data_IF_371858100864
#
_entry.id   IF_371858100864
#
_cell.length_a   1.000
_cell.length_b   1.000
_cell.length_c   1.000
_cell.angle_alpha   90.00
_cell.angle_beta   90.00
_cell.angle_gamma   90.00
#
_symmetry.space_group_name_H-M   'P 1'
#
loop_
_entity.id
_entity.type
_entity.pdbx_description
1 polymer ?
#
# COMPACT_ATOMS: atom_id res chain seq x y z
N UNK A 1 8.97 24.11 7.68
CA UNK A 1 7.61 23.40 7.23
C UNK A 1 8.09 22.12 8.40
N UNK A 2 7.10 21.68 8.94
CA UNK A 2 6.89 21.10 9.87
C UNK A 2 6.47 19.39 9.12
N UNK A 3 6.88 18.37 9.06
CA UNK A 3 6.52 17.50 8.23
C UNK A 3 6.48 15.93 9.87
N UNK A 4 5.93 14.97 9.28
CA UNK A 4 5.99 13.59 10.50
C UNK A 4 6.88 13.44 11.16
N UNK A 5 7.96 13.24 12.41
CA UNK A 5 8.74 12.66 12.99
C UNK A 5 8.97 11.16 12.26
N UNK A 6 8.62 10.42 11.99
CA UNK A 6 9.02 9.27 11.19
C UNK A 6 9.77 9.44 10.04
N UNK A 7 9.86 10.65 9.17
CA UNK A 7 9.74 11.28 7.58
C UNK A 7 11.31 11.18 7.70
N UNK A 8 12.56 10.47 7.14
CA UNK A 8 14.23 10.72 7.08
C UNK A 8 14.25 11.85 6.15
N UNK A 9 14.43 13.29 6.47
CA UNK A 9 14.17 14.44 5.55
C UNK A 9 15.80 14.78 4.58
N UNK A 10 16.79 13.45 5.05
CA UNK A 10 17.77 13.05 4.34
C UNK A 10 17.27 12.69 2.75
N UNK A 11 16.00 11.91 2.52
CA UNK A 11 15.83 10.97 1.11
C UNK A 11 14.48 12.19 0.50
N UNK A 12 14.90 12.60 -0.69
CA UNK A 12 14.29 13.58 -1.14
C UNK A 12 12.81 13.09 -1.93
N UNK A 13 13.38 11.86 -2.25
CA UNK A 13 12.18 10.28 -2.69
C UNK A 13 11.05 10.18 -1.25
N UNK A 14 10.96 10.37 -0.54
CA UNK A 14 10.27 9.77 0.63
C UNK A 14 9.52 10.81 1.10
N UNK A 15 10.40 12.36 1.10
CA UNK A 15 9.55 13.72 1.35
C UNK A 15 8.82 13.83 0.23
N UNK A 16 8.88 13.36 -1.00
CA UNK A 16 8.00 13.71 -1.94
C UNK A 16 6.75 12.86 -1.66
N UNK A 17 7.26 12.00 -1.47
CA UNK A 17 6.11 10.57 -1.22
C UNK A 17 5.27 11.08 0.20
N UNK A 18 5.74 11.68 1.36
CA UNK A 18 4.80 12.18 2.39
C UNK A 18 4.06 13.63 1.76
N UNK A 19 4.78 14.41 1.35
CA UNK A 19 4.23 15.89 0.83
C UNK A 19 3.32 15.43 -0.28
N UNK A 20 3.27 14.36 -0.57
CA UNK A 20 2.27 14.45 -2.07
C UNK A 20 1.71 13.05 -1.85
N UNK A 21 1.73 11.93 -1.61
CA UNK A 21 0.94 10.86 -1.39
C UNK A 21 0.00 10.36 -0.50
N UNK A 22 1.29 10.39 0.45
CA UNK A 22 0.92 9.45 1.69
C UNK A 22 0.01 10.45 2.67
N UNK A 23 -1.30 9.79 2.52
CA UNK A 23 -3.12 10.21 3.66
C UNK A 23 -3.45 10.86 3.00
N UNK A 24 -3.30 11.17 1.19
CA UNK A 24 -4.13 11.44 0.30
C UNK A 24 -5.16 10.47 -0.32
N UNK A 25 -6.33 10.82 0.21
CA UNK A 25 -7.67 10.09 -0.21
C UNK A 25 -7.59 10.04 -2.06
N UNK A 26 -7.48 8.71 -2.36
CA UNK A 26 -7.45 8.38 -3.63
C UNK A 26 -8.87 6.95 -4.02
N UNK A 27 -9.41 7.21 -4.94
CA UNK A 27 -10.20 5.96 -5.60
C UNK A 27 -9.11 5.84 -6.76
N UNK A 28 -8.27 6.16 -7.25
CA UNK A 28 -7.57 5.54 -8.32
C UNK A 28 -7.56 3.62 -8.23
N UNK A 29 -8.33 3.03 -9.29
CA UNK A 29 -7.94 1.83 -8.71
C UNK A 29 -7.05 0.97 -8.84
N UNK A 30 -6.61 1.76 -9.93
CA UNK A 30 -4.84 1.23 -10.20
C UNK A 30 -3.80 1.60 -8.97
N UNK A 31 -4.24 2.27 -8.93
CA UNK A 31 -3.07 2.66 -7.65
C UNK A 31 -3.27 2.00 -6.18
N UNK A 32 -4.99 1.97 -5.63
CA UNK A 32 -5.02 1.22 -4.59
C UNK A 32 -4.57 -0.10 -5.09
N UNK A 33 -4.64 -0.84 -6.45
CA UNK A 33 -4.08 -2.09 -6.52
C UNK A 33 -2.50 -2.17 -6.07
N UNK A 34 -1.79 -1.21 -7.03
CA UNK A 34 -0.36 -1.26 -6.35
C UNK A 34 -0.23 -0.81 -5.61
N UNK A 35 -0.59 0.29 -4.33
CA UNK A 35 -0.52 0.30 -3.35
C UNK A 35 -1.00 -1.20 -2.36
N UNK A 36 -2.02 -2.15 -2.57
CA UNK A 36 -1.85 -3.29 -2.07
C UNK A 36 -1.02 -4.19 -2.26
N UNK A 37 -0.31 -4.24 -3.47
CA UNK A 37 1.02 -5.58 -3.81
C UNK A 37 2.22 -4.43 -3.07
N UNK A 38 1.98 -3.67 -3.24
CA UNK A 38 3.42 -2.82 -2.67
C UNK A 38 3.44 -3.11 -0.99
N UNK A 39 2.63 -2.64 -0.34
CA UNK A 39 2.81 -2.88 0.97
C UNK A 39 2.80 -4.36 1.17
N UNK A 40 2.33 -5.37 0.51
CA UNK A 40 2.55 -6.60 0.31
C UNK A 40 4.01 -6.70 0.82
N UNK A 41 4.58 -6.10 -0.85
CA UNK A 41 6.35 -6.46 -0.75
C UNK A 41 6.99 -5.88 0.47
N UNK A 42 6.56 -4.78 1.17
CA UNK A 42 7.13 -4.43 2.25
C UNK A 42 7.04 -5.31 3.70
N UNK A 43 6.65 -6.43 3.47
CA UNK A 43 6.05 -7.11 4.56
C UNK A 43 7.44 -7.83 5.12
N UNK A 44 7.90 -7.37 6.63
CA UNK A 44 9.27 -7.66 7.32
C UNK A 44 10.15 -6.96 6.73
N UNK A 45 10.12 -5.41 5.87
CA UNK A 45 10.93 -4.80 5.34
C UNK A 45 10.46 -3.38 5.76
N UNK A 46 11.59 -2.22 5.66
CA UNK A 46 11.25 -0.49 5.55
C UNK A 46 10.11 -0.28 4.65
N UNK A 47 9.52 0.82 4.46
CA UNK A 47 8.97 1.16 3.18
C UNK A 47 9.51 2.18 2.43
N UNK A 48 11.06 3.00 2.70
CA UNK A 48 11.80 3.16 1.86
C UNK A 48 12.77 2.09 1.41
N UNK A 49 12.75 1.27 1.46
CA UNK A 49 13.34 -0.02 0.65
C UNK A 49 12.37 -0.62 -0.56
N UNK A 50 11.37 -0.66 -0.70
CA UNK A 50 10.22 -0.45 -1.48
C UNK A 50 10.01 0.50 -2.51
N UNK A 51 9.93 1.93 -1.28
CA UNK A 51 9.73 2.55 -2.67
C UNK A 51 10.81 3.69 -3.54
N UNK A 52 11.95 3.07 -3.20
CA UNK A 52 13.38 2.61 -4.30
C UNK A 52 12.92 1.89 -5.33
N UNK A 53 12.48 1.02 -5.32
CA UNK A 53 12.18 0.10 -6.11
C UNK A 53 11.05 -0.01 -6.84
N UNK A 54 10.16 1.10 -6.41
CA UNK A 54 8.63 1.00 -6.63
C UNK A 54 8.24 1.23 -8.71
N UNK A 55 9.26 2.29 -9.07
CA UNK A 55 9.24 2.44 -10.44
C UNK A 55 9.49 1.21 -11.13
N UNK A 56 10.60 0.27 -10.37
CA UNK A 56 11.08 -0.84 -11.45
C UNK A 56 9.25 -1.89 -11.09
N UNK A 57 9.07 -2.06 -10.17
CA UNK A 57 7.71 -2.67 -9.59
C UNK A 57 6.98 -2.16 -10.95
N UNK A 58 6.30 -1.17 -11.16
CA UNK A 58 5.64 -0.53 -12.13
C UNK A 58 6.07 -1.27 -13.73
N UNK A 59 7.62 -1.29 -13.50
CA UNK A 59 7.62 -1.84 -15.13
C UNK A 59 7.72 -3.03 -15.52
N UNK A 60 8.06 -4.03 -14.26
CA UNK A 60 7.76 -5.41 -14.08
C UNK A 60 6.39 -5.87 -13.86
N UNK A 61 5.68 -4.96 -13.63
CA UNK A 61 4.25 -5.49 -13.15
C UNK A 61 3.14 -4.68 -14.31
N UNK A 62 3.34 -4.23 -15.48
CA UNK A 62 2.98 -3.76 -16.24
C UNK A 62 1.92 -2.31 -15.36
N UNK A 63 2.59 -1.61 -15.02
CA UNK A 63 2.11 -0.55 -14.35
C UNK A 63 0.86 -0.93 -13.16
N UNK A 64 0.90 -2.15 -13.26
CA UNK A 64 -0.19 -2.67 -11.83
C UNK A 64 -1.74 -2.44 -12.30
N UNK A 65 -1.52 -2.51 -14.08
CA UNK A 65 -2.87 -3.06 -14.26
C UNK A 65 -3.61 -4.44 -13.80
N UNK A 66 -4.20 -4.49 -13.58
CA UNK A 66 -4.98 -6.07 -12.84
C UNK A 66 -5.11 -7.46 -14.01
N UNK A 67 -5.58 -6.50 -15.18
CA UNK A 67 -5.55 -7.40 -16.20
C UNK A 67 -4.32 -7.78 -16.50
N UNK A 68 -3.64 -7.23 -17.02
CA UNK A 68 -2.37 -7.81 -17.40
C UNK A 68 -1.24 -8.80 -16.29
N UNK A 69 -1.41 -7.96 -15.11
CA UNK A 69 -0.67 -8.87 -14.07
C UNK A 69 -1.23 -9.84 -13.72
N UNK A 70 -2.49 -10.52 -13.81
CA UNK A 70 -3.20 -11.58 -13.62
C UNK A 70 -2.95 -12.54 -14.75
N UNK A 71 -2.73 -11.89 -16.03
CA UNK A 71 -2.07 -12.88 -17.23
C UNK A 71 -0.93 -13.67 -17.29
N UNK A 72 -0.05 -12.70 -16.25
CA UNK A 72 1.39 -13.25 -16.49
C UNK A 72 1.44 -14.91 -16.05
N UNK A 73 2.60 -14.70 -16.58
CA UNK A 73 2.74 -16.67 -16.90
C UNK A 73 3.51 -16.74 -15.52
N UNK A 74 4.18 -18.10 -15.44
CA UNK A 74 5.26 -18.87 -13.97
C UNK A 74 6.39 -18.01 -15.04
N UNK A 75 6.45 -18.58 -16.19
CA UNK A 75 8.17 -18.40 -16.00
C UNK A 75 8.61 -16.95 -16.31
N UNK A 76 7.42 -15.80 -16.97
CA UNK A 76 7.68 -14.26 -16.18
C UNK A 76 8.30 -14.36 -14.46
N UNK A 77 6.75 -14.60 -14.29
CA UNK A 77 7.35 -14.57 -12.68
C UNK A 77 8.80 -14.79 -12.15
N UNK A 78 9.10 -16.35 -12.59
CA UNK A 78 10.34 -16.54 -11.88
C UNK A 78 11.48 -15.79 -12.87
N UNK A 79 11.66 -15.46 -13.98
CA UNK A 79 12.62 -14.24 -14.40
C UNK A 79 12.91 -13.07 -13.41
N UNK A 80 11.39 -12.98 -13.05
CA UNK A 80 11.59 -11.71 -11.41
C UNK A 80 12.41 -11.47 -10.47
N UNK A 81 12.50 -13.53 -10.16
CA UNK A 81 13.35 -13.79 -8.88
C UNK A 81 15.03 -13.58 -8.88
N UNK A 82 15.03 -13.45 -9.96
CA UNK A 82 16.63 -12.64 -10.43
C UNK A 82 16.48 -11.53 -10.34
N UNK A 83 15.58 -10.15 -10.48
CA UNK A 83 15.71 -8.91 -10.79
C UNK A 83 16.05 -8.47 -9.65
N UNK A 84 16.97 -7.65 -9.59
CA UNK A 84 17.66 -6.62 -8.08
C UNK A 84 16.74 -5.53 -7.79
N UNK A 85 15.88 -4.87 -8.90
CA UNK A 85 15.38 -3.93 -9.24
C UNK A 85 13.92 -3.94 -7.99
N UNK A 86 13.85 -5.45 -7.67
CA UNK A 86 12.70 -5.31 -6.73
C UNK A 86 12.76 -6.34 -5.55
N UNK A 87 12.04 -6.86 -4.50
CA UNK A 87 12.12 -7.67 -3.71
C UNK A 87 12.23 -9.08 -4.01
N UNK A 88 13.25 -9.58 -4.25
CA UNK A 88 13.45 -10.85 -4.41
C UNK A 88 13.18 -12.16 -3.68
N UNK A 89 11.79 -12.10 -3.71
CA UNK A 89 11.32 -12.91 -2.55
C UNK A 89 9.88 -13.74 -3.17
N UNK A 90 9.80 -15.26 -3.76
CA UNK A 90 9.30 -15.93 -4.72
C UNK A 90 7.21 -15.75 -4.16
N UNK A 91 7.68 -15.98 -2.79
CA UNK A 91 5.92 -15.70 -2.53
C UNK A 91 5.19 -14.62 -2.63
N UNK A 92 6.20 -13.23 -2.08
CA UNK A 92 6.10 -12.03 -2.76
C UNK A 92 5.36 -11.66 -4.15
N UNK A 93 6.58 -12.07 -5.45
CA UNK A 93 6.36 -11.93 -6.67
C UNK A 93 5.58 -12.57 -7.31
N UNK A 94 5.07 -13.77 -6.71
CA UNK A 94 3.76 -15.06 -6.94
C UNK A 94 2.79 -14.04 -6.55
N UNK A 95 2.51 -13.74 -5.45
CA UNK A 95 1.05 -12.76 -4.75
C UNK A 95 0.82 -11.60 -5.54
N UNK A 96 1.68 -10.74 -6.22
CA UNK A 96 1.22 -9.80 -7.32
C UNK A 96 -0.24 -10.09 -8.16
N UNK A 97 0.18 -11.14 -8.82
CA UNK A 97 -0.53 -12.26 -9.91
C UNK A 97 -1.91 -12.61 -9.48
N UNK A 98 -1.70 -13.36 -8.15
CA UNK A 98 -2.65 -13.97 -6.91
C UNK A 98 -4.01 -12.61 -6.98
N UNK A 99 -3.12 -11.45 -5.84
CA UNK A 99 -4.03 -10.17 -5.74
C UNK A 99 -4.57 -9.25 -7.13
N UNK A 100 -4.24 -9.68 -8.06
CA UNK A 100 -4.69 -9.27 -9.53
C UNK A 100 -5.90 -10.13 -9.88
N UNK A 101 -5.92 -11.62 -9.91
CA UNK A 101 -6.69 -12.34 -9.86
C UNK A 101 -8.13 -11.95 -8.78
N UNK A 102 -7.31 -12.12 -7.60
CA UNK A 102 -8.62 -11.87 -6.45
C UNK A 102 -8.89 -10.19 -6.32
N UNK A 103 -8.48 -9.35 -7.28
CA UNK A 103 -8.77 -8.20 -7.43
C UNK A 103 -10.31 -7.94 -8.39
N UNK A 104 -10.00 -8.73 -10.00
CA UNK A 104 -10.73 -9.15 -10.80
C UNK A 104 -12.25 -9.37 -10.44
N UNK A 105 -12.28 -10.48 -9.01
CA UNK A 105 -13.07 -10.83 -8.84
C UNK A 105 -14.23 -10.41 -8.24
N UNK A 106 -13.39 -8.77 -7.70
CA UNK A 106 -14.45 -8.00 -7.24
C UNK A 106 -15.33 -7.00 -7.58
N UNK A 107 -16.74 -7.01 -7.85
CA UNK A 107 -17.47 -5.81 -8.53
C UNK A 107 -16.74 -4.23 -8.32
N UNK A 108 -16.56 -4.44 -7.34
CA UNK A 108 -16.39 -2.60 -7.08
C UNK A 108 -14.99 -2.58 -6.10
N UNK A 109 -13.69 -3.51 -6.42
CA UNK A 109 -13.04 -3.37 -5.17
C UNK A 109 -12.67 -1.98 -5.08
N UNK A 110 -12.69 -0.97 -5.15
CA UNK A 110 -12.57 0.68 -4.99
C UNK A 110 -12.96 0.87 -3.09
N UNK A 111 -14.93 1.04 -4.18
CA UNK A 111 -15.95 1.21 -3.23
C UNK A 111 -15.73 0.24 -2.14
N UNK A 112 -16.19 -1.20 -2.58
CA UNK A 112 -15.40 -2.35 -1.25
C UNK A 112 -14.85 -2.25 -0.68
N UNK A 113 -13.26 -1.86 -0.61
CA UNK A 113 -12.26 -1.27 -0.14
C UNK A 113 -12.89 -0.36 1.12
N UNK A 114 -12.90 0.83 0.35
CA UNK A 114 -13.11 1.98 0.84
C UNK A 114 -14.60 2.12 2.24
N UNK A 115 -15.18 1.03 2.14
CA UNK A 115 -16.74 0.64 3.30
C UNK A 115 -16.13 0.51 4.64
N UNK A 116 -14.74 0.05 4.39
CA UNK A 116 -14.28 -0.54 5.73
C UNK A 116 -14.23 0.62 6.89
N UNK A 117 -14.33 2.24 6.06
CA UNK A 117 -14.09 3.36 7.07
C UNK A 117 -15.53 3.94 6.53
N UNK A 118 -16.50 3.48 6.14
CA UNK A 118 -17.62 4.28 6.04
C UNK A 118 -17.90 5.02 4.73
N UNK A 119 -16.38 4.90 3.61
CA UNK A 119 -16.62 5.51 3.00
C UNK A 119 -15.46 7.12 3.01
N UNK A 120 -14.80 7.25 4.32
CA UNK A 120 -14.09 8.23 4.34
C UNK A 120 -13.41 7.85 5.39
N UNK A 121 -12.22 8.89 5.08
CA UNK A 121 -11.10 9.31 5.93
C UNK A 121 -11.45 9.32 7.42
N UNK A 122 -10.88 8.60 8.42
CA UNK A 122 -10.80 8.63 9.59
C UNK A 122 -9.15 9.79 10.15
N UNK A 123 -9.55 10.63 10.35
CA UNK A 123 -8.84 11.61 10.84
C UNK A 123 -8.25 11.30 12.43
N UNK A 124 -6.88 10.87 12.44
CA UNK A 124 -6.45 10.37 14.12
C UNK A 124 -5.74 11.89 14.81
N UNK A 125 -5.64 11.70 15.83
CA UNK A 125 -5.34 12.96 16.85
C UNK A 125 -3.80 12.68 17.19
N UNK A 126 -2.84 11.62 16.34
CA UNK A 126 -1.30 11.55 16.80
C UNK A 126 -0.66 12.89 17.19
N UNK A 127 0.56 12.84 17.92
CA UNK A 127 1.44 13.90 18.65
C UNK A 127 2.82 13.45 18.58
N UNK A 128 3.21 12.21 18.50
CA UNK A 128 4.46 11.09 18.63
C UNK A 128 4.27 10.12 18.45
N UNK A 129 5.45 9.91 18.02
CA UNK A 129 5.74 7.66 16.87
C UNK A 129 4.82 6.83 17.91
N UNK A 130 4.75 7.11 19.28
CA UNK A 130 4.12 6.41 20.13
C UNK A 130 2.72 6.06 20.04
N UNK A 131 2.06 6.96 19.60
CA UNK A 131 0.71 6.78 19.31
C UNK A 131 0.04 6.40 18.18
N UNK A 132 0.99 5.99 17.02
CA UNK A 132 1.02 5.12 15.82
C UNK A 132 0.29 3.60 16.33
N UNK A 133 -0.62 2.71 15.77
CA UNK A 133 -1.11 2.05 16.19
C UNK A 133 -0.33 1.18 15.17
N UNK A 134 0.01 0.13 15.47
CA UNK A 134 0.19 -1.29 14.80
C UNK A 134 -0.47 -1.93 13.34
N UNK A 135 -1.95 -1.74 13.94
CA UNK A 135 -3.19 -2.02 13.23
C UNK A 135 -4.35 -1.16 13.76
N UNK A 136 -5.42 -1.41 13.42
CA UNK A 136 -7.03 -1.06 14.21
C UNK A 136 -8.16 -2.10 13.97
N UNK A 137 -9.31 -2.07 14.57
CA UNK A 137 -10.38 -2.69 13.81
C UNK A 137 -10.89 -2.55 12.99
N UNK A 138 -10.53 -1.17 11.78
CA UNK A 138 -10.77 -1.54 10.32
C UNK A 138 -9.62 -2.20 9.80
N UNK A 139 -8.70 -2.23 10.21
CA UNK A 139 -7.34 -2.83 9.54
C UNK A 139 -7.63 -4.32 9.86
N UNK A 140 -8.06 -4.66 10.88
CA UNK A 140 -8.29 -6.27 11.17
C UNK A 140 -9.29 -7.05 10.12
N UNK A 141 -11.05 -6.21 10.44
CA UNK A 141 -11.63 -6.26 9.38
C UNK A 141 -11.37 -6.06 8.14
N UNK A 142 -11.05 -5.38 7.47
CA UNK A 142 -10.20 -5.18 6.00
C UNK A 142 -9.44 -6.32 5.35
N UNK A 143 -7.93 -6.85 6.70
CA UNK A 143 -7.30 -7.67 6.35
C UNK A 143 -7.94 -8.95 6.24
N UNK A 144 -9.12 -9.65 7.56
CA UNK A 144 -9.43 -10.58 7.15
C UNK A 144 -10.82 -10.78 6.03
N UNK A 145 -11.88 -9.54 5.48
CA UNK A 145 -11.69 -9.89 4.25
C UNK A 145 -11.33 -9.90 2.95
N UNK A 146 -10.44 -9.27 2.87
CA UNK A 146 -9.11 -9.20 1.63
C UNK A 146 -8.77 -10.97 1.76
N UNK A 147 -8.13 -11.34 2.97
CA UNK A 147 -7.46 -12.78 2.87
C UNK A 147 -8.72 -13.70 2.35
N UNK A 148 -9.87 -13.52 2.44
CA UNK A 148 -11.06 -14.38 2.13
C UNK A 148 -11.32 -14.01 0.94
N UNK A 149 -11.31 -12.74 0.02
CA UNK A 149 -11.44 -12.58 -1.73
C UNK A 149 -9.91 -13.00 -1.73
N UNK A 150 -9.07 -14.12 -1.61
CA UNK A 150 -8.10 -14.52 -1.93
C UNK A 150 -6.87 -13.45 -2.60
N UNK A 151 -6.53 -12.79 -1.27
CA UNK A 151 -5.41 -11.59 -1.28
C UNK A 151 -4.26 -12.16 -0.51
N UNK A 152 -3.35 -12.45 -1.22
CA UNK A 152 -1.65 -12.96 0.14
C UNK A 152 -0.85 -11.59 0.38
N UNK A 153 -0.60 -11.74 1.65
CA UNK A 153 0.53 -10.60 2.13
C UNK A 153 -0.93 -9.16 2.70
N UNK A 154 -1.24 -9.61 3.35
CA UNK A 154 -2.54 -8.85 3.66
C UNK A 154 -3.27 -8.77 5.23
N UNK A 155 -1.71 -9.02 5.66
CA UNK A 155 -1.91 -9.26 7.12
C UNK A 155 -2.64 -7.85 7.75
N UNK A 156 -3.01 -7.64 8.92
CA UNK A 156 -3.47 -6.30 9.80
C UNK A 156 -2.88 -5.21 9.47
N UNK A 157 -1.04 -5.41 10.04
CA UNK A 157 -0.32 -4.23 9.77
C UNK A 157 -0.29 -3.51 8.70
N UNK A 158 0.18 -4.89 7.52
CA UNK A 158 0.28 -4.56 5.89
C UNK A 158 -1.08 -3.59 5.43
N UNK A 159 -2.72 -4.26 5.73
CA UNK A 159 -3.55 -3.85 5.45
C UNK A 159 -3.59 -2.03 6.01
N UNK A 160 -3.49 -2.08 7.61
CA UNK A 160 -3.10 -0.21 8.05
C UNK A 160 -2.39 0.53 7.50
N UNK A 161 -0.96 0.19 7.02
CA UNK A 161 -0.06 0.91 5.63
C UNK A 161 -0.57 0.85 5.09
N UNK A 162 -1.30 0.00 4.11
CA UNK A 162 -2.33 0.39 2.62
C UNK A 162 -3.02 1.01 3.42
N UNK A 163 -4.15 1.24 4.20
CA UNK A 163 -4.69 2.36 4.73
C UNK A 163 -4.49 3.84 5.11
N UNK A 164 -3.31 3.84 5.20
CA UNK A 164 -2.73 5.24 5.63
C UNK A 164 -2.00 5.51 4.10
N UNK A 165 -1.34 4.64 3.68
CA UNK A 165 -1.04 4.98 2.04
C UNK A 165 -2.29 5.59 0.79
N UNK A 166 -3.20 4.92 1.04
CA UNK A 166 -4.76 5.76 0.13
C UNK A 166 -5.53 6.61 1.04
N UNK A 167 -5.12 6.89 2.15
CA UNK A 167 -6.21 7.53 2.42
C UNK A 167 -7.24 7.47 3.32
N UNK A 168 -7.51 6.83 3.34
CA UNK A 168 -8.63 6.01 4.10
C UNK A 168 -8.24 5.88 5.83
N UNK A 169 -7.11 6.64 6.25
CA UNK A 169 -6.75 7.18 7.71
C UNK A 169 -5.77 8.60 7.25
N UNK A 170 -6.31 9.46 7.93
CA UNK A 170 -5.12 10.13 8.24
C UNK A 170 -4.13 10.55 9.01
N UNK A 171 -2.98 10.00 9.36
CA UNK A 171 -2.41 9.93 10.51
C UNK A 171 -1.12 10.81 10.54
N UNK A 172 -0.86 11.98 9.20
CA UNK A 172 -0.18 12.81 9.55
C UNK A 172 -0.48 13.57 11.12
N UNK A 173 0.90 13.61 11.68
CA UNK A 173 0.82 14.14 13.12
C UNK A 173 0.23 15.74 13.18
N UNK A 174 -0.12 16.02 14.67
CA UNK A 174 -0.33 17.31 15.22
C UNK A 174 1.02 18.30 14.77
N UNK A 175 0.23 19.01 14.09
CA UNK A 175 1.65 20.12 13.35
C UNK A 175 2.36 19.84 12.36
N UNK A 176 2.05 18.86 11.75
CA UNK A 176 2.41 18.40 10.59
C UNK A 176 2.02 19.15 8.98
N UNK A 177 2.55 19.86 8.69
CA UNK A 177 1.78 20.97 7.27
C UNK A 177 0.85 20.01 6.85
N UNK A 178 1.04 18.82 6.52
CA UNK A 178 0.15 17.92 5.35
C UNK A 178 -1.37 17.53 5.89
N UNK A 179 -1.22 17.61 7.23
CA UNK A 179 -2.72 17.50 8.29
C UNK A 179 -3.63 17.84 7.95
N UNK A 180 -3.75 19.52 7.27
CA UNK A 180 -5.19 19.75 6.80
C UNK A 180 -5.19 20.03 5.27
N UNK A 181 -4.30 19.24 4.80
CA UNK A 181 -4.00 19.41 3.14
C UNK A 181 -4.78 18.13 2.45
N UNK A 182 -5.04 16.99 3.52
CA UNK A 182 -5.73 15.74 3.04
C UNK A 182 -6.92 15.88 3.74
#
# INVERSE_FOLDING_TARGET
MTRCPWLPLQHPLYVEYHDTEWGVPSRDPRYLFECVCLEGAQAGLSWWTVLQKRERYRQVFHNFQPEKVAAMTDAELEKLILDPGIIRHRGKIFSVRQNARAWLELSDPVEWIWSFTGGKTIVNQFKTMADFPSKTPESDALSKALRKAGFNFVGSTTTYALMQAVGMVNDHTIGCCRRKAV
#
